data_IF_824667091911
#
_entry.id   IF_824667091911
#
_cell.length_a   1.000
_cell.length_b   1.000
_cell.length_c   1.000
_cell.angle_alpha   90.00
_cell.angle_beta   90.00
_cell.angle_gamma   90.00
#
_symmetry.space_group_name_H-M   'P 1'
#
loop_
_entity.id
_entity.type
_entity.pdbx_description
1 polymer ?
#
# COMPACT_ATOMS: atom_id res chain seq x y z
N UNK A 1 0.04 -7.88 14.57
CA UNK A 1 -1.25 -7.96 13.73
C UNK A 1 -0.54 -8.40 12.43
N UNK A 2 0.81 -7.48 11.82
CA UNK A 2 1.10 -7.54 10.82
C UNK A 2 1.64 -8.91 10.44
N UNK A 3 2.63 -9.58 11.41
CA UNK A 3 3.12 -10.31 11.32
C UNK A 3 2.40 -11.47 11.25
N UNK A 4 1.23 -11.98 11.94
CA UNK A 4 0.61 -12.92 12.10
C UNK A 4 -1.06 -12.90 11.52
N UNK A 5 -1.17 -12.07 10.99
CA UNK A 5 -2.61 -11.45 11.02
C UNK A 5 -3.46 -10.96 12.42
N UNK A 6 -4.34 -10.52 11.96
CA UNK A 6 -5.50 -10.05 12.68
C UNK A 6 -6.14 -11.03 13.94
N UNK A 7 -6.71 -12.32 12.81
CA UNK A 7 -7.15 -13.21 13.52
C UNK A 7 -6.47 -13.85 15.01
N UNK A 8 -5.23 -14.20 14.56
CA UNK A 8 -3.98 -14.60 15.13
C UNK A 8 -3.64 -13.87 15.99
N UNK A 9 -4.17 -12.78 16.48
CA UNK A 9 -3.50 -11.78 17.34
C UNK A 9 -4.67 -11.89 18.49
N UNK A 10 -4.31 -12.05 19.61
CA UNK A 10 -5.18 -11.80 20.65
C UNK A 10 -4.74 -10.38 21.79
N UNK A 11 -5.89 -10.01 22.25
CA UNK A 11 -5.76 -8.61 23.14
C UNK A 11 -4.85 -8.75 24.02
N UNK A 12 -4.87 -10.17 24.50
CA UNK A 12 -3.75 -10.41 25.55
C UNK A 12 -1.72 -10.10 24.85
N UNK A 13 -2.15 -11.19 23.74
CA UNK A 13 -0.56 -10.43 23.48
C UNK A 13 -0.21 -9.32 22.68
N UNK A 14 -1.77 -8.19 22.66
CA UNK A 14 -1.32 -6.65 22.43
C UNK A 14 -0.83 -5.95 24.01
N UNK A 15 -1.54 -6.65 24.27
CA UNK A 15 -1.42 -6.11 26.07
C UNK A 15 0.03 -6.30 26.80
N UNK A 16 0.89 -7.54 26.59
CA UNK A 16 1.91 -8.14 27.06
C UNK A 16 2.59 -7.51 25.69
N UNK A 17 2.45 -7.58 24.55
CA UNK A 17 3.49 -6.37 23.68
C UNK A 17 3.60 -5.16 24.04
N UNK A 18 2.97 -4.72 24.59
CA UNK A 18 2.51 -2.79 25.12
C UNK A 18 2.86 -2.62 26.42
N UNK A 19 3.09 -3.62 27.50
CA UNK A 19 3.75 -3.59 29.09
C UNK A 19 2.88 -3.03 29.87
N UNK A 20 1.05 -3.46 29.29
CA UNK A 20 -0.13 -3.00 29.86
C UNK A 20 -1.03 -4.25 30.42
N UNK A 21 -2.15 -3.85 31.09
CA UNK A 21 -3.06 -4.26 31.66
C UNK A 21 -4.27 -4.38 30.47
N UNK A 22 -5.02 -5.42 30.84
CA UNK A 22 -6.21 -5.78 29.66
C UNK A 22 -7.30 -4.66 30.29
N UNK A 23 -7.36 -3.91 31.55
CA UNK A 23 -8.01 -3.01 32.11
C UNK A 23 -7.61 -1.62 31.16
N UNK A 24 -6.37 -1.57 30.90
CA UNK A 24 -5.68 -0.21 30.31
C UNK A 24 -6.16 -0.60 28.74
N UNK A 25 -6.12 -1.79 28.53
CA UNK A 25 -7.22 -1.68 26.98
C UNK A 25 -7.79 -0.92 26.60
N UNK A 26 -9.31 -1.98 27.48
CA UNK A 26 -10.22 -1.75 27.53
C UNK A 26 -10.58 -0.15 28.36
N UNK A 27 -9.50 0.88 28.67
CA UNK A 27 -10.14 2.27 28.81
C UNK A 27 -10.09 2.72 27.60
N UNK A 28 -9.21 2.55 26.77
CA UNK A 28 -8.87 3.10 25.40
C UNK A 28 -9.66 2.72 24.32
N UNK A 29 -9.71 1.47 24.30
CA UNK A 29 -10.59 1.16 22.89
C UNK A 29 -12.14 0.18 23.57
N UNK A 30 -12.77 0.18 22.90
CA UNK A 30 -14.09 -0.56 22.75
C UNK A 30 -13.70 -2.38 22.80
N UNK A 31 -12.65 -2.56 21.82
CA UNK A 31 -12.89 -3.94 21.51
C UNK A 31 -11.53 -3.88 20.54
N UNK A 32 -11.16 -5.28 20.00
CA UNK A 32 -9.95 -5.56 19.29
C UNK A 32 -10.72 -4.63 17.87
N UNK A 33 -11.40 -4.79 17.30
CA UNK A 33 -11.90 -4.49 16.05
C UNK A 33 -11.84 -3.05 16.54
N UNK A 34 -12.35 -1.74 17.33
CA UNK A 34 -11.53 -0.12 17.40
C UNK A 34 -10.06 -0.54 17.28
N UNK A 35 -9.19 -1.17 17.92
CA UNK A 35 -8.15 -1.32 17.63
C UNK A 35 -7.65 -1.12 15.97
N UNK A 36 -8.38 -2.35 15.77
CA UNK A 36 -8.28 -2.55 14.15
C UNK A 36 -8.33 -1.41 13.10
N UNK A 37 -9.20 -0.75 12.92
CA UNK A 37 -9.23 0.37 12.38
C UNK A 37 -8.69 1.46 12.36
N UNK A 38 -8.01 1.94 13.99
CA UNK A 38 -7.36 2.68 14.47
C UNK A 38 -5.92 2.48 14.09
N UNK A 39 -5.33 1.28 14.00
CA UNK A 39 -4.30 0.80 13.57
C UNK A 39 -4.36 0.48 11.68
N UNK A 40 -5.09 0.55 11.15
CA UNK A 40 -5.65 0.28 9.93
C UNK A 40 -5.08 1.95 9.23
N UNK A 41 -5.96 2.98 9.67
CA UNK A 41 -5.95 4.05 9.53
C UNK A 41 -4.44 4.68 9.95
N UNK A 42 -3.56 4.23 11.05
CA UNK A 42 -2.29 4.79 11.39
C UNK A 42 -1.48 4.15 10.41
N UNK A 43 -1.13 3.20 10.19
CA UNK A 43 -0.61 2.45 9.10
C UNK A 43 -0.75 3.01 7.54
N UNK A 44 -1.48 3.64 7.21
CA UNK A 44 -1.88 4.62 6.09
C UNK A 44 -1.58 5.73 6.23
N UNK A 45 -1.77 6.43 7.58
CA UNK A 45 -1.38 7.68 7.96
C UNK A 45 0.45 7.80 7.39
N UNK A 46 1.25 6.91 8.21
CA UNK A 46 2.52 6.74 8.40
C UNK A 46 3.11 6.59 6.70
N UNK A 47 2.28 5.67 5.62
CA UNK A 47 3.06 5.41 4.66
C UNK A 47 2.56 6.64 3.75
N UNK A 48 1.63 7.25 3.99
CA UNK A 48 1.21 8.87 3.31
C UNK A 48 2.09 9.75 3.37
N UNK A 49 2.42 9.80 4.89
CA UNK A 49 3.51 10.85 5.03
C UNK A 49 5.36 10.45 4.33
N UNK A 50 5.53 9.06 4.20
CA UNK A 50 7.01 8.88 4.02
C UNK A 50 6.63 9.06 2.51
N UNK A 51 5.38 8.80 1.23
CA UNK A 51 5.30 9.14 0.21
C UNK A 51 5.56 10.92 -0.01
N UNK A 52 4.61 11.42 0.54
CA UNK A 52 4.86 12.92 0.34
C UNK A 52 6.03 13.58 0.61
N UNK A 53 7.00 12.81 1.01
CA UNK A 53 8.51 13.06 1.25
C UNK A 53 9.30 12.62 0.30
N UNK A 54 8.73 12.14 -0.78
CA UNK A 54 9.76 11.03 -1.86
C UNK A 54 9.58 12.15 -3.17
N UNK A 55 10.99 11.67 -3.65
CA UNK A 55 12.02 12.80 -4.28
C UNK A 55 10.98 12.97 -5.41
N UNK A 56 10.47 12.04 -6.09
CA UNK A 56 9.77 12.16 -7.26
C UNK A 56 8.70 13.29 -7.37
N UNK A 57 8.33 13.65 -6.17
CA UNK A 57 7.09 14.81 -6.28
C UNK A 57 7.96 16.14 -6.87
N UNK A 58 9.24 16.08 -6.63
CA UNK A 58 10.09 17.43 -7.14
C UNK A 58 10.47 17.21 -9.16
N UNK A 59 10.28 15.88 -9.50
CA UNK A 59 10.23 16.12 -11.08
C UNK A 59 9.18 17.25 -11.83
N UNK A 60 9.68 17.57 -12.47
CA UNK A 60 8.28 18.72 -13.06
C UNK A 60 7.85 17.72 -14.40
N UNK A 61 8.65 16.92 -15.00
CA UNK A 61 7.68 16.18 -16.11
C UNK A 61 6.77 14.85 -15.23
N UNK A 62 5.42 15.27 -15.33
CA UNK A 62 4.57 14.13 -15.06
C UNK A 62 4.65 12.65 -15.41
N UNK A 63 5.48 12.65 -16.14
CA UNK A 63 5.79 11.03 -16.16
C UNK A 63 7.25 11.21 -16.09
N UNK A 64 8.03 11.43 -15.37
CA UNK A 64 9.20 11.46 -14.61
C UNK A 64 8.52 10.73 -13.00
N UNK A 65 7.42 11.62 -12.33
CA UNK A 65 6.70 11.60 -11.72
C UNK A 65 5.87 10.03 -11.35
N UNK A 66 5.68 10.15 -12.67
CA UNK A 66 4.71 8.18 -12.69
C UNK A 66 5.84 7.25 -12.56
N UNK A 67 7.00 6.96 -13.53
CA UNK A 67 8.05 6.19 -13.51
C UNK A 67 8.65 6.50 -11.86
N UNK A 68 8.81 7.38 -11.36
CA UNK A 68 9.54 7.52 -10.21
C UNK A 68 8.64 7.14 -8.96
N UNK A 69 7.47 7.28 -9.03
CA UNK A 69 6.75 6.40 -7.96
C UNK A 69 7.30 5.23 -7.55
N UNK A 70 7.16 4.30 -9.08
CA UNK A 70 7.53 3.16 -9.20
C UNK A 70 8.60 2.74 -8.96
N UNK A 71 9.68 3.37 -9.00
CA UNK A 71 11.20 3.39 -8.48
C UNK A 71 11.02 3.57 -6.92
N UNK A 72 10.50 4.28 -6.59
CA UNK A 72 10.27 4.46 -4.79
C UNK A 72 9.96 3.39 -4.20
N UNK A 73 9.10 2.63 -4.67
CA UNK A 73 8.68 1.42 -4.38
C UNK A 73 9.65 0.26 -4.52
N UNK A 74 10.56 -0.07 -5.58
CA UNK A 74 11.33 -0.41 -6.00
C UNK A 74 12.64 -0.34 -4.69
N UNK A 75 13.15 0.75 -4.89
CA UNK A 75 14.32 0.81 -3.56
C UNK A 75 13.82 1.12 -2.09
N UNK A 76 12.49 1.34 -1.73
CA UNK A 76 12.23 0.98 -0.65
C UNK A 76 12.08 -0.81 -0.58
N UNK A 77 12.24 -1.36 -1.40
CA UNK A 77 12.64 -3.02 -1.32
C UNK A 77 13.53 -3.46 -1.13
N UNK A 78 14.70 -2.27 -1.31
CA UNK A 78 16.51 -2.90 -1.61
C UNK A 78 16.58 -2.09 -0.24
N UNK A 79 16.40 -1.23 0.80
CA UNK A 79 16.55 -0.88 2.27
C UNK A 79 16.97 -2.60 2.98
N UNK A 80 17.22 -1.62 4.01
CA UNK A 80 17.92 -2.75 5.14
C UNK A 80 16.55 -3.29 6.04
N UNK A 81 15.47 -2.34 5.92
CA UNK A 81 14.19 -3.32 6.23
C UNK A 81 12.76 -3.29 4.82
N UNK A 82 13.24 -4.17 4.49
CA UNK A 82 12.22 -4.24 2.83
C UNK A 82 10.78 -4.61 4.00
N UNK A 83 9.97 -4.05 2.72
CA UNK A 83 7.85 -4.66 3.33
C UNK A 83 8.17 -5.83 3.46
N UNK A 84 7.39 -6.08 4.64
CA UNK A 84 7.03 -7.81 4.94
C UNK A 84 6.05 -7.89 4.62
N UNK A 85 5.25 -7.23 4.25
CA UNK A 85 3.81 -6.95 3.44
C UNK A 85 2.35 -6.12 4.01
N UNK A 86 1.69 -5.92 3.87
CA UNK A 86 0.67 -4.56 3.59
C UNK A 86 -0.20 -4.79 4.47
N UNK A 87 -0.62 -4.58 5.41
CA UNK A 87 -1.48 -4.38 6.82
C UNK A 87 -2.96 -4.09 6.27
N UNK A 88 -3.33 -3.16 5.63
CA UNK A 88 -4.08 -3.05 4.65
C UNK A 88 -4.96 -4.24 4.06
N UNK A 89 -3.72 -4.69 3.06
CA UNK A 89 -3.91 -6.24 2.46
C UNK A 89 -4.11 -7.33 2.76
N UNK A 90 -3.70 -7.41 4.71
CA UNK A 90 -4.17 -8.45 5.51
C UNK A 90 -5.29 -8.15 5.65
N UNK A 91 -5.51 -7.56 6.36
CA UNK A 91 -6.59 -7.11 6.87
C UNK A 91 -8.07 -7.42 6.18
N UNK A 92 -8.13 -7.13 4.65
CA UNK A 92 -8.73 -7.38 3.84
C UNK A 92 -8.78 -8.86 3.74
N UNK A 93 -8.01 -9.57 3.20
CA UNK A 93 -8.12 -10.41 3.29
C UNK A 93 -8.45 -11.77 4.23
N UNK A 94 -8.59 -11.09 5.72
CA UNK A 94 -9.18 -12.20 6.84
C UNK A 94 -9.77 -11.61 7.15
N UNK A 95 -10.73 -10.69 6.95
CA UNK A 95 -11.27 -9.92 7.29
C UNK A 95 -12.82 -9.30 6.22
N UNK A 96 -12.67 -9.15 5.31
CA UNK A 96 -13.77 -8.90 4.18
C UNK A 96 -15.18 -9.03 4.70
N UNK A 97 -14.97 -10.12 4.76
CA UNK A 97 -16.81 -10.93 4.54
C UNK A 97 -17.65 -10.79 6.82
N UNK A 98 -16.21 -10.43 7.20
CA UNK A 98 -16.91 -10.49 9.19
C UNK A 98 -16.54 -9.13 9.76
N UNK A 99 -16.19 -8.34 9.23
CA UNK A 99 -15.29 -7.33 9.57
C UNK A 99 -15.61 -5.56 9.00
N UNK A 100 -16.72 -5.64 8.06
CA UNK A 100 -17.57 -4.72 7.69
C UNK A 100 -16.69 -2.96 7.66
N UNK A 101 -16.53 -2.61 9.31
CA UNK A 101 -16.13 -1.41 9.41
C UNK A 101 -14.39 -1.36 8.98
N UNK A 102 -13.93 -1.99 9.37
CA UNK A 102 -11.70 -2.75 9.13
C UNK A 102 -12.02 -2.78 7.10
N UNK A 103 -12.71 -3.74 6.79
CA UNK A 103 -12.90 -3.29 5.04
C UNK A 103 -12.76 -2.08 4.99
N UNK A 104 -13.94 -1.23 5.21
CA UNK A 104 -14.51 -0.04 4.78
C UNK A 104 -13.53 1.13 5.03
N UNK A 105 -12.07 1.29 6.37
CA UNK A 105 -11.23 1.85 6.41
C UNK A 105 -10.49 1.44 5.22
N UNK A 106 -9.86 0.02 5.41
CA UNK A 106 -9.03 -0.21 4.04
C UNK A 106 -9.51 -0.06 2.75
N UNK A 107 -10.75 0.21 2.28
CA UNK A 107 -10.94 -0.06 0.85
C UNK A 107 -10.66 1.92 0.77
N UNK A 108 -10.64 2.96 1.95
CA UNK A 108 -10.87 4.01 1.82
C UNK A 108 -9.15 4.36 1.83
N UNK A 109 -8.75 3.90 2.49
CA UNK A 109 -7.16 3.97 2.27
C UNK A 109 -6.35 3.36 0.96
N UNK A 110 -7.05 2.26 0.56
CA UNK A 110 -6.48 2.22 -1.11
C UNK A 110 -6.90 3.13 -1.83
N UNK A 111 -8.01 3.66 -2.16
CA UNK A 111 -8.69 4.61 -2.78
C UNK A 111 -8.24 5.93 -2.76
N UNK A 112 -7.86 6.15 -1.37
CA UNK A 112 -6.63 7.65 -1.77
C UNK A 112 -5.10 7.24 -1.93
N UNK A 113 -4.87 6.23 -1.69
CA UNK A 113 -3.37 6.03 -2.20
C UNK A 113 -3.65 5.57 -3.84
N UNK A 114 -4.81 5.31 -4.39
CA UNK A 114 -4.71 5.13 -5.94
C UNK A 114 -5.01 6.69 -6.20
N UNK A 115 -5.74 7.17 -5.70
CA UNK A 115 -5.90 9.02 -6.42
C UNK A 115 -5.01 9.51 -6.73
N UNK A 116 -4.04 9.71 -5.53
CA UNK A 116 -2.69 10.44 -6.26
C UNK A 116 -1.86 10.05 -7.46
N UNK A 117 -1.64 8.31 -7.38
CA UNK A 117 -1.07 8.16 -8.75
C UNK A 117 -1.88 8.42 -9.97
N UNK A 118 -3.15 8.06 -9.85
CA UNK A 118 -4.43 8.65 -10.78
C UNK A 118 -3.84 10.22 -11.59
N UNK A 119 -3.59 11.03 -10.51
CA UNK A 119 -3.62 12.45 -11.20
C UNK A 119 -1.93 12.49 -11.86
N UNK A 120 -1.15 12.02 -11.20
CA UNK A 120 0.37 11.71 -12.17
C UNK A 120 0.04 10.75 -13.27
N UNK A 121 -1.02 10.18 -13.21
CA UNK A 121 -1.29 9.34 -14.73
C UNK A 121 -2.10 10.21 -15.96
N UNK A 122 -2.90 10.85 -15.29
CA UNK A 122 -3.83 11.64 -16.15
C UNK A 122 -2.54 13.10 -16.19
N UNK A 123 -2.12 13.70 -15.50
CA UNK A 123 -1.29 14.80 -16.29
C UNK A 123 -0.10 14.27 -17.46
N UNK A 124 0.08 12.60 -16.67
CA UNK A 124 1.49 12.32 -17.84
C UNK A 124 0.91 11.78 -19.62
N UNK A 125 -0.52 11.34 -19.63
CA UNK A 125 -1.22 11.24 -20.47
C UNK A 125 -1.53 12.33 -21.58
N UNK A 126 -2.27 13.44 -20.42
CA UNK A 126 -2.21 14.81 -21.24
C UNK A 126 -1.36 15.66 -22.17
N UNK A 127 0.01 15.03 -21.13
CA UNK A 127 1.23 15.96 -21.91
C UNK A 127 1.86 14.82 -23.15
N UNK A 128 1.75 13.46 -22.53
CA UNK A 128 2.64 12.57 -23.33
C UNK A 128 2.12 11.58 -24.15
N UNK A 129 0.48 11.14 -24.11
CA UNK A 129 0.04 10.40 -24.74
C UNK A 129 -1.62 10.78 -24.84
N UNK A 130 -1.96 12.05 -25.22
CA UNK A 130 -3.21 12.56 -25.42
C UNK A 130 -4.32 11.89 -26.02
N UNK A 131 -4.01 11.03 -27.27
CA UNK A 131 -4.53 9.74 -28.20
C UNK A 131 -4.88 8.94 -27.23
N UNK A 132 -3.94 8.28 -26.29
CA UNK A 132 -3.80 6.97 -25.44
C UNK A 132 -5.52 6.52 -24.94
N UNK A 133 -5.37 5.52 -25.31
CA UNK A 133 -7.04 5.44 -24.62
C UNK A 133 -7.15 3.87 -23.57
N UNK A 134 -6.00 3.99 -22.54
CA UNK A 134 -6.06 3.88 -21.06
C UNK A 134 -6.46 4.35 -20.52
N UNK A 135 -7.28 3.92 -19.72
CA UNK A 135 -7.70 4.71 -18.00
C UNK A 135 -6.51 4.81 -16.89
N UNK A 136 -6.58 6.25 -16.66
CA UNK A 136 -5.41 6.33 -15.33
C UNK A 136 -5.97 5.89 -14.23
N UNK A 137 -7.19 5.81 -14.18
CA UNK A 137 -8.03 4.77 -12.81
C UNK A 137 -7.37 3.23 -12.49
N UNK A 138 -7.93 3.18 -14.15
CA UNK A 138 -7.65 1.48 -14.43
C UNK A 138 -5.81 1.02 -13.94
N UNK A 139 -5.14 2.05 -14.19
CA UNK A 139 -3.99 2.02 -14.15
C UNK A 139 -2.91 2.01 -12.83
N UNK A 140 -3.72 2.96 -12.22
CA UNK A 140 -3.62 3.47 -10.60
C UNK A 140 -3.91 2.03 -9.87
N UNK A 141 -5.28 1.53 -10.06
CA UNK A 141 -5.77 0.25 -9.58
C UNK A 141 -4.72 -1.17 -10.12
N UNK A 142 -3.98 -1.25 -11.07
CA UNK A 142 -3.20 -1.92 -11.34
C UNK A 142 -1.71 -2.12 -10.82
N UNK A 143 -1.44 -0.53 -10.31
CA UNK A 143 -0.10 -0.95 -9.46
C UNK A 143 0.02 -1.16 -8.08
N UNK A 144 -1.55 -0.96 -7.73
CA UNK A 144 -2.04 -1.72 -6.18
C UNK A 144 -2.02 -3.24 -6.30
N UNK A 145 -2.84 -3.79 -7.52
CA UNK A 145 -2.87 -5.18 -7.40
C UNK A 145 -1.67 -6.13 -7.72
N UNK A 146 -0.15 -5.52 -8.51
CA UNK A 146 0.79 -5.96 -8.78
C UNK A 146 1.73 -5.71 -7.76
N UNK A 147 1.50 -4.89 -6.34
CA UNK A 147 2.15 -4.37 -5.66
C UNK A 147 1.74 -6.00 -4.19
N UNK A 148 0.30 -5.78 -4.00
CA UNK A 148 -0.26 -6.23 -3.01
C UNK A 148 0.41 -8.05 -3.30
N UNK A 149 -0.21 -8.33 -4.80
CA UNK A 149 0.51 -9.65 -5.31
C UNK A 149 1.95 -10.08 -5.28
N UNK A 150 2.82 -9.00 -5.08
CA UNK A 150 4.00 -8.80 -5.06
C UNK A 150 4.98 -8.91 -3.49
N UNK A 151 4.90 -8.36 -2.78
CA UNK A 151 4.30 -8.72 -1.31
C UNK A 151 3.66 -10.03 -0.78
N UNK A 152 2.74 -10.43 -1.32
CA UNK A 152 2.24 -11.92 -1.17
C UNK A 152 3.47 -12.65 -1.05
N UNK A 153 3.95 -13.09 -2.59
CA UNK A 153 4.69 -13.82 -3.41
C UNK A 153 6.37 -13.49 -2.62
N UNK A 154 6.69 -12.51 -2.36
CA UNK A 154 7.95 -11.54 -1.69
C UNK A 154 7.85 -12.55 0.04
N UNK A 155 6.18 -12.58 0.84
CA UNK A 155 6.46 -13.40 1.80
C UNK A 155 6.87 -14.75 1.79
N UNK A 156 5.67 -14.99 0.92
CA UNK A 156 5.74 -16.99 0.84
C UNK A 156 7.10 -17.23 0.56
N UNK A 157 7.82 -16.68 -0.32
CA UNK A 157 9.43 -17.18 -0.64
C UNK A 157 10.75 -16.69 -0.03
N UNK A 158 10.19 -15.71 1.21
CA UNK A 158 11.10 -14.98 1.94
C UNK A 158 11.91 -14.41 1.45
N UNK A 159 11.62 -13.68 0.05
CA UNK A 159 12.72 -13.05 -0.98
C UNK A 159 12.03 -11.82 -1.52
N UNK A 160 12.64 -10.77 -0.97
CA UNK A 160 12.25 -9.64 -1.40
C UNK A 160 12.30 -9.01 -2.82
N UNK A 161 13.00 -9.64 -3.28
CA UNK A 161 13.24 -9.51 -4.68
C UNK A 161 12.33 -9.57 -5.90
N UNK A 162 11.13 -10.43 -5.29
CA UNK A 162 10.07 -10.58 -6.28
C UNK A 162 9.16 -9.07 -6.48
N UNK A 163 9.41 -8.79 -5.10
CA UNK A 163 8.82 -7.13 -5.40
C UNK A 163 9.35 -6.50 -6.72
N UNK A 164 10.65 -6.61 -5.99
CA UNK A 164 11.68 -5.25 -7.46
C UNK A 164 11.31 -5.89 -8.75
N UNK A 165 11.45 -7.58 -9.08
CA UNK A 165 11.10 -7.90 -10.59
C UNK A 165 9.79 -7.43 -11.10
N UNK A 166 8.44 -7.88 -10.50
CA UNK A 166 7.25 -7.50 -10.16
C UNK A 166 7.08 -5.76 -10.51
N UNK A 167 7.53 -4.96 -10.32
CA UNK A 167 7.42 -3.57 -10.10
C UNK A 167 8.51 -2.78 -11.27
N UNK A 168 9.26 -4.20 -11.80
CA UNK A 168 10.34 -3.40 -12.93
C UNK A 168 9.36 -3.80 -14.00
N UNK A 169 9.29 -5.11 -13.92
CA UNK A 169 7.65 -5.10 -15.12
C UNK A 169 6.88 -3.81 -15.75
N UNK A 170 5.98 -3.55 -14.45
CA UNK A 170 5.12 -2.86 -14.70
C UNK A 170 5.65 -1.53 -15.39
N UNK A 171 6.91 -1.10 -14.74
CA UNK A 171 7.36 0.17 -15.04
C UNK A 171 7.90 0.20 -16.11
N UNK A 172 8.47 -0.82 -17.24
CA UNK A 172 8.65 -1.27 -18.52
C UNK A 172 7.42 -1.32 -19.39
N UNK A 173 6.18 -1.74 -18.86
CA UNK A 173 4.72 -1.45 -19.46
C UNK A 173 4.26 -0.21 -19.33
N UNK A 174 4.73 0.49 -18.27
CA UNK A 174 4.14 2.07 -18.56
C UNK A 174 4.96 2.88 -19.52
N UNK A 175 5.93 2.34 -19.52
CA UNK A 175 7.29 3.31 -20.53
C UNK A 175 6.30 3.23 -21.95
N UNK A 176 6.19 1.65 -22.07
CA UNK A 176 5.08 1.18 -23.55
C UNK A 176 4.09 1.81 -23.87
N UNK A 177 2.93 2.28 -22.96
CA UNK A 177 2.40 3.07 -23.05
C UNK A 177 2.13 4.39 -23.16
N UNK A 178 3.45 4.88 -23.24
CA UNK A 178 3.83 6.77 -23.58
C UNK A 178 5.10 6.68 -24.91
N UNK A 179 5.10 5.52 -25.34
CA UNK A 179 5.81 5.36 -27.09
C UNK A 179 5.04 5.39 -28.14
N UNK A 180 3.86 5.49 -27.79
CA UNK A 180 3.01 5.47 -28.81
C UNK A 180 2.66 7.01 -29.14
#
# INVERSE_FOLDING_TARGET
MLAKGYTATSVDEICTAAGLTKGSFFHYFEGKEHLGRLVAERFYATRKQLFALAPFHQKKDPLERVLGRVDFFIEMSRGPHPPKGCLLGTFVQELYATHPAIRSVCADCFADSARGFQQDLEEAKATHAPRARWSAQSLSEHLTAILQGALILAKAKQDPKVIRESLGHFRDYLRSLFRE
#
